data_IF_920930972059
#
_entry.id   IF_920930972059
#
_cell.length_a   1.000
_cell.length_b   1.000
_cell.length_c   1.000
_cell.angle_alpha   90.00
_cell.angle_beta   90.00
_cell.angle_gamma   90.00
#
_symmetry.space_group_name_H-M   'P 1'
#
loop_
_entity.id
_entity.type
_entity.pdbx_description
1 polymer ?
#
# COMPACT_ATOMS: atom_id res chain seq x y z
N UNK A 1 9.69 3.37 -0.12
CA UNK A 1 11.19 3.28 -0.34
C UNK A 1 11.79 4.51 -0.50
N UNK A 2 12.56 4.55 0.31
CA UNK A 2 13.86 6.00 -0.01
C UNK A 2 14.74 5.27 0.95
N UNK A 3 15.75 5.00 0.46
CA UNK A 3 17.53 4.35 0.53
C UNK A 3 17.58 5.87 1.50
N UNK A 4 18.13 6.10 2.79
CA UNK A 4 18.33 7.15 3.14
C UNK A 4 19.44 6.89 3.83
N UNK A 5 20.62 7.39 3.20
CA UNK A 5 22.07 7.75 3.00
C UNK A 5 22.75 8.57 3.89
N UNK A 6 23.63 8.60 4.74
CA UNK A 6 24.74 8.89 5.67
C UNK A 6 26.40 8.64 5.26
N UNK A 7 26.82 9.37 5.80
CA UNK A 7 28.24 8.80 5.40
C UNK A 7 28.98 7.44 6.47
N UNK A 8 27.90 7.26 7.57
CA UNK A 8 28.03 6.22 8.56
C UNK A 8 26.90 5.19 8.79
N UNK A 9 25.66 6.01 8.35
CA UNK A 9 24.33 4.77 8.11
C UNK A 9 23.54 4.57 6.95
N UNK A 10 23.18 3.21 6.22
CA UNK A 10 22.01 3.14 5.49
C UNK A 10 20.84 2.70 6.13
N UNK A 11 19.69 3.73 6.20
CA UNK A 11 18.45 3.27 6.91
C UNK A 11 17.63 2.91 5.17
N UNK A 12 16.93 1.73 5.74
CA UNK A 12 16.19 1.13 4.36
C UNK A 12 14.66 0.88 4.90
N UNK A 13 13.75 2.02 4.87
CA UNK A 13 12.83 2.14 4.96
C UNK A 13 11.99 1.18 3.84
N UNK A 14 11.41 -0.25 4.27
CA UNK A 14 10.31 -0.94 2.99
C UNK A 14 8.81 -0.15 3.05
N UNK A 15 8.61 0.79 2.18
CA UNK A 15 7.29 1.31 2.35
C UNK A 15 6.34 0.36 1.31
N UNK A 16 5.88 -0.41 2.17
CA UNK A 16 4.45 -1.27 2.16
C UNK A 16 3.48 -0.29 2.09
N UNK A 17 2.47 -0.14 1.20
CA UNK A 17 1.34 0.72 0.49
C UNK A 17 0.77 0.68 1.63
N UNK A 18 -0.05 1.99 2.05
CA UNK A 18 -0.96 1.93 3.17
C UNK A 18 -0.71 1.90 4.46
N UNK A 19 0.26 1.66 4.96
CA UNK A 19 0.80 1.48 6.15
C UNK A 19 1.87 3.14 7.03
N UNK A 20 0.92 4.34 6.47
CA UNK A 20 1.75 5.25 6.92
C UNK A 20 2.96 5.64 6.17
N UNK A 21 3.31 5.38 5.28
CA UNK A 21 4.55 5.51 4.30
C UNK A 21 5.13 6.73 4.17
N UNK A 22 4.36 7.92 3.86
CA UNK A 22 4.31 9.10 3.52
C UNK A 22 4.28 9.72 4.47
N UNK A 23 4.18 9.41 5.82
CA UNK A 23 4.14 9.70 7.43
C UNK A 23 5.79 9.63 8.07
N UNK A 24 6.37 8.33 8.04
CA UNK A 24 7.89 8.06 8.03
C UNK A 24 8.64 8.76 6.99
N UNK A 25 8.15 8.94 5.54
CA UNK A 25 9.11 9.47 4.30
C UNK A 25 9.55 10.52 5.20
N UNK A 26 8.21 11.71 5.41
CA UNK A 26 8.29 12.92 5.78
C UNK A 26 8.87 13.24 6.95
N UNK A 27 8.96 12.30 7.89
CA UNK A 27 10.14 12.88 9.62
C UNK A 27 11.02 12.19 9.02
N UNK A 28 11.66 10.86 8.47
CA UNK A 28 13.18 11.08 7.84
C UNK A 28 13.48 12.23 6.75
N UNK A 29 12.87 12.85 6.04
CA UNK A 29 13.34 13.83 5.28
C UNK A 29 13.51 15.04 6.27
N UNK A 30 12.76 15.37 7.02
CA UNK A 30 12.69 16.50 7.80
C UNK A 30 13.54 16.97 8.93
N UNK A 31 14.47 15.45 9.06
CA UNK A 31 15.83 15.45 9.84
C UNK A 31 17.06 15.90 9.26
N UNK A 32 16.69 16.17 8.19
CA UNK A 32 17.92 16.84 7.39
C UNK A 32 19.27 15.45 7.84
N UNK A 33 19.56 14.57 8.13
CA UNK A 33 20.62 13.97 8.27
C UNK A 33 20.70 12.64 7.05
N UNK A 34 20.07 12.58 6.38
CA UNK A 34 19.77 11.67 4.92
C UNK A 34 19.92 12.25 3.72
N UNK A 35 20.50 11.51 3.19
CA UNK A 35 20.15 11.64 1.46
C UNK A 35 19.02 10.76 1.15
N UNK A 36 18.03 10.91 0.27
CA UNK A 36 16.95 10.48 0.22
C UNK A 36 17.44 9.97 -1.29
N UNK A 37 17.26 8.70 -1.84
CA UNK A 37 17.67 7.42 -2.82
C UNK A 37 16.82 7.01 -2.97
N UNK A 38 16.47 6.46 -4.64
CA UNK A 38 15.09 5.53 -5.24
C UNK A 38 13.80 5.81 -4.60
N UNK A 39 13.77 7.02 -4.94
CA UNK A 39 12.28 7.55 -4.24
C UNK A 39 11.44 8.66 -6.10
N UNK A 40 11.04 8.29 -6.53
CA UNK A 40 10.17 9.04 -7.31
C UNK A 40 8.59 9.17 -7.48
N UNK A 41 8.22 10.50 -7.55
CA UNK A 41 6.57 10.67 -7.56
C UNK A 41 5.97 9.94 -9.02
N UNK A 42 6.46 9.74 -9.78
CA UNK A 42 6.17 9.26 -11.20
C UNK A 42 6.54 8.04 -11.55
N UNK A 43 6.36 6.83 -12.03
CA UNK A 43 7.02 5.32 -12.42
C UNK A 43 7.86 5.78 -13.57
N UNK A 44 8.80 5.43 -13.83
CA UNK A 44 9.86 5.68 -14.83
C UNK A 44 9.99 5.15 -16.06
N UNK A 45 10.18 5.41 -17.03
CA UNK A 45 9.89 4.61 -18.18
C UNK A 45 10.34 3.28 -18.38
N UNK A 46 11.36 2.72 -17.60
CA UNK A 46 11.50 1.61 -18.03
C UNK A 46 10.97 0.46 -16.63
N UNK A 47 10.28 1.49 -15.75
CA UNK A 47 9.91 0.60 -14.51
C UNK A 47 8.94 0.32 -14.60
N UNK A 48 7.89 -1.07 -14.16
CA UNK A 48 7.15 -1.65 -14.03
C UNK A 48 5.80 -0.96 -12.77
N UNK A 49 7.12 -0.77 -11.87
CA UNK A 49 6.40 0.37 -10.26
C UNK A 49 7.10 1.75 -10.30
N UNK A 50 6.98 2.26 -9.45
CA UNK A 50 7.83 3.25 -8.36
C UNK A 50 8.77 2.90 -7.90
N UNK A 51 10.42 4.05 -7.55
CA UNK A 51 11.19 3.17 -6.99
C UNK A 51 10.64 3.15 -5.51
N UNK A 52 10.02 3.80 -4.77
CA UNK A 52 9.38 3.63 -3.86
C UNK A 52 8.24 2.52 -3.27
N UNK A 53 8.32 1.37 -4.42
CA UNK A 53 7.38 -0.03 -4.02
C UNK A 53 7.92 -0.95 -4.98
N UNK A 54 9.17 -0.71 -5.24
CA UNK A 54 9.91 -2.31 -5.71
C UNK A 54 9.90 -3.60 -4.40
N UNK A 55 10.38 -4.32 -4.76
CA UNK A 55 10.36 -5.45 -3.71
C UNK A 55 11.19 -5.82 -2.86
N UNK A 56 11.87 -6.90 -2.01
CA UNK A 56 12.84 -6.84 -0.81
C UNK A 56 13.70 -7.38 -2.05
N UNK A 57 13.61 -8.34 -2.79
CA UNK A 57 14.74 -8.67 -3.00
C UNK A 57 15.43 -7.82 -4.51
N UNK A 58 14.60 -7.36 -5.31
CA UNK A 58 15.02 -5.66 -6.17
C UNK A 58 16.06 -5.12 -5.53
N UNK A 59 15.56 -4.40 -4.39
CA UNK A 59 15.98 -3.50 -3.75
C UNK A 59 17.70 -4.26 -2.93
N UNK A 60 17.65 -5.33 -2.73
CA UNK A 60 18.45 -5.71 -2.04
C UNK A 60 20.44 -6.18 -3.17
N UNK A 61 19.53 -6.10 -4.27
CA UNK A 61 20.33 -6.85 -5.64
C UNK A 61 20.76 -5.28 -5.74
N UNK A 62 19.96 -3.91 -5.85
CA UNK A 62 20.54 -2.66 -6.33
C UNK A 62 21.06 -1.92 -5.58
N UNK A 63 21.22 -2.51 -3.97
CA UNK A 63 21.91 -1.72 -2.80
C UNK A 63 23.08 -3.09 -2.38
N UNK A 64 23.24 -4.14 -2.87
CA UNK A 64 24.32 -5.45 -2.65
C UNK A 64 25.90 -4.55 -2.17
N UNK A 65 26.25 -3.24 -2.92
CA UNK A 65 27.57 -2.58 -2.97
C UNK A 65 27.29 -1.55 -2.18
N UNK A 66 25.72 -0.90 -1.22
CA UNK A 66 26.15 -0.34 -0.66
C UNK A 66 26.81 -0.53 0.59
N UNK A 67 27.89 -0.39 0.79
CA UNK A 67 28.46 -0.75 2.22
C UNK A 67 28.47 0.82 3.03
N UNK A 68 27.85 0.94 4.20
CA UNK A 68 27.96 1.56 5.48
C UNK A 68 27.89 0.75 6.81
N UNK A 69 28.98 1.88 7.96
CA UNK A 69 29.32 1.18 8.86
C UNK A 69 27.96 0.86 10.09
N UNK A 70 27.06 1.18 10.04
CA UNK A 70 26.00 0.81 10.17
C UNK A 70 24.79 0.79 8.92
N UNK A 71 23.75 -0.38 8.96
CA UNK A 71 22.63 -0.31 8.31
C UNK A 71 21.80 -1.42 8.54
N UNK A 72 20.53 -0.73 8.61
CA UNK A 72 19.15 -0.75 9.51
C UNK A 72 17.71 -0.91 8.21
N UNK A 73 17.30 -1.75 8.16
CA UNK A 73 16.04 -2.30 7.35
C UNK A 73 14.85 -2.51 8.37
N UNK A 74 13.49 -1.73 8.14
CA UNK A 74 12.68 -1.64 8.29
C UNK A 74 11.28 -1.78 7.76
N UNK A 75 10.46 -2.11 8.10
CA UNK A 75 8.93 -2.06 7.26
C UNK A 75 7.63 -1.65 8.38
N UNK A 76 6.67 -1.02 8.27
CA UNK A 76 5.29 -0.89 8.98
C UNK A 76 4.35 -1.79 7.97
N UNK A 77 3.91 -2.97 8.77
CA UNK A 77 2.72 -3.73 7.83
C UNK A 77 1.68 -3.09 8.90
N UNK A 78 0.47 -3.97 8.55
CA UNK A 78 -1.37 -3.45 8.87
C UNK A 78 -1.59 -4.67 8.27
N UNK A 79 -3.05 -4.90 9.48
CA UNK A 79 -3.95 -5.58 9.03
C UNK A 79 -4.31 -6.21 7.58
N UNK A 80 -4.47 -7.36 6.92
CA UNK A 80 -4.39 -7.33 5.69
C UNK A 80 -5.61 -6.80 4.91
N UNK A 81 -7.17 -6.91 5.90
CA UNK A 81 -8.51 -6.49 5.64
C UNK A 81 -8.49 -4.73 5.88
N UNK A 82 -7.75 -4.07 6.74
CA UNK A 82 -7.69 -3.10 7.32
C UNK A 82 -7.44 -2.11 5.89
N UNK A 83 -5.90 -2.93 5.69
CA UNK A 83 -5.28 -2.14 4.53
C UNK A 83 -5.61 -2.51 2.94
N UNK A 84 -6.63 -3.28 2.82
CA UNK A 84 -7.03 -3.61 1.44
C UNK A 84 -8.26 -2.26 1.63
N UNK A 85 -9.26 -2.23 2.62
CA UNK A 85 -10.30 -0.94 2.57
C UNK A 85 -9.35 0.50 2.95
N UNK A 86 -8.35 0.48 3.18
CA UNK A 86 -7.40 1.83 3.34
C UNK A 86 -7.01 2.15 1.98
N UNK A 87 -6.49 0.88 0.96
CA UNK A 87 -6.11 1.61 -0.55
C UNK A 87 -7.58 1.68 -1.10
N UNK A 88 -8.59 1.20 -1.38
CA UNK A 88 -9.71 1.30 -1.78
C UNK A 88 -10.77 2.67 -1.84
N UNK A 89 -9.92 3.54 -0.27
CA UNK A 89 -10.48 5.03 -0.18
C UNK A 89 -9.72 5.90 -0.74
N UNK A 90 -8.40 5.48 -1.02
CA UNK A 90 -7.22 6.19 -1.27
C UNK A 90 -7.81 5.93 -2.70
N UNK A 91 -7.84 5.34 -3.71
CA UNK A 91 -7.74 4.80 -5.11
C UNK A 91 -9.35 5.79 -5.34
N UNK A 92 -10.56 6.10 -4.49
CA UNK A 92 -11.17 7.14 -4.71
C UNK A 92 -10.87 8.38 -4.64
N UNK A 93 -10.15 8.82 -3.84
CA UNK A 93 -9.78 10.41 -3.18
C UNK A 93 -8.89 10.40 -4.63
N UNK A 94 -8.01 9.49 -5.19
CA UNK A 94 -7.09 10.24 -6.21
C UNK A 94 -8.06 10.44 -7.60
N UNK A 95 -9.06 9.70 -7.52
CA UNK A 95 -10.15 10.02 -8.54
C UNK A 95 -9.68 8.55 -9.57
N UNK A 96 -9.46 7.52 -9.21
CA UNK A 96 -8.85 6.91 -9.97
C UNK A 96 -10.58 6.14 -10.35
N UNK A 97 -11.14 5.78 -9.53
CA UNK A 97 -12.95 5.23 -10.11
C UNK A 97 -13.69 6.50 -9.63
N UNK A 98 -14.50 6.79 -10.33
CA UNK A 98 -15.73 7.35 -9.59
C UNK A 98 -16.71 6.72 -9.15
N UNK A 99 -16.88 6.43 -7.82
CA UNK A 99 -18.09 5.51 -7.06
C UNK A 99 -19.59 5.88 -6.87
N UNK A 100 -18.99 7.47 -6.64
CA UNK A 100 -20.00 8.65 -6.03
C UNK A 100 -20.22 8.49 -4.66
N UNK A 101 -21.61 8.72 -4.27
CA UNK A 101 -21.70 8.98 -3.33
C UNK A 101 -21.83 7.40 -1.92
N UNK A 102 -22.61 6.38 -3.01
CA UNK A 102 -22.26 5.34 -1.71
C UNK A 102 -21.40 4.82 -2.62
N UNK A 103 -20.16 4.69 -2.42
CA UNK A 103 -18.78 3.68 -2.74
C UNK A 103 -18.35 3.07 -1.70
N UNK A 104 -19.07 2.69 -0.44
CA UNK A 104 -18.95 1.38 0.51
C UNK A 104 -19.90 0.36 -0.37
N UNK A 105 -20.19 0.62 -0.86
CA UNK A 105 -21.41 -0.59 -1.18
C UNK A 105 -20.77 -1.10 -2.58
N UNK A 106 -19.31 -0.30 -3.21
CA UNK A 106 -18.82 -0.92 -4.50
C UNK A 106 -17.45 -2.02 -4.06
N UNK A 107 -17.35 -1.90 -2.60
CA UNK A 107 -15.94 -2.08 -2.05
C UNK A 107 -15.95 -3.89 -2.40
N UNK A 108 -16.52 -4.64 -2.29
CA UNK A 108 -16.63 -5.28 -2.46
C UNK A 108 -16.63 -6.02 -3.87
N UNK A 109 -17.31 -5.78 -4.72
CA UNK A 109 -16.83 -5.79 -6.31
C UNK A 109 -15.47 -5.23 -7.17
N UNK A 110 -14.84 -4.08 -6.14
CA UNK A 110 -13.98 -3.71 -6.26
C UNK A 110 -12.96 -4.49 -5.64
N UNK A 111 -12.49 -4.95 -4.95
CA UNK A 111 -11.99 -6.48 -4.03
C UNK A 111 -12.09 -7.08 -4.96
N UNK A 112 -12.59 -7.86 -5.59
CA UNK A 112 -12.64 -9.01 -6.04
C UNK A 112 -12.35 -8.67 -7.10
N UNK A 113 -12.73 -8.06 -8.07
CA UNK A 113 -11.67 -7.54 -9.69
C UNK A 113 -10.31 -7.01 -9.84
N UNK A 114 -9.86 -6.43 -8.64
CA UNK A 114 -8.93 -5.86 -8.52
C UNK A 114 -7.71 -7.04 -8.04
N UNK A 115 -8.54 -8.45 -7.40
CA UNK A 115 -7.36 -9.38 -6.78
C UNK A 115 -7.43 -10.35 -8.32
N UNK A 116 -7.96 -10.59 -8.85
CA UNK A 116 -8.43 -11.26 -10.37
C UNK A 116 -7.39 -10.56 -11.15
N UNK A 117 -7.65 -9.54 -11.13
CA UNK A 117 -6.43 -8.53 -12.05
C UNK A 117 -5.16 -8.46 -11.41
N UNK A 118 -4.68 -8.67 -10.45
CA UNK A 118 -3.35 -9.59 -9.59
C UNK A 118 -3.05 -10.66 -9.63
N UNK A 119 -3.71 -11.58 -10.04
CA UNK A 119 -3.09 -12.56 -10.41
C UNK A 119 -2.15 -12.91 -11.94
N UNK A 120 -2.84 -12.30 -12.67
CA UNK A 120 -2.15 -12.02 -13.85
C UNK A 120 -0.88 -10.85 -13.69
N UNK A 121 -1.41 -9.96 -13.01
CA UNK A 121 -0.22 -8.71 -13.60
C UNK A 121 0.21 -8.28 -11.53
N UNK A 122 1.07 -9.05 -11.38
CA UNK A 122 1.49 -8.49 -9.81
C UNK A 122 1.96 -6.77 -9.67
N UNK A 123 2.17 -6.62 -10.44
CA UNK A 123 2.69 -5.09 -10.44
C UNK A 123 1.63 -3.75 -10.08
N UNK A 124 0.28 -4.63 -10.44
CA UNK A 124 -1.32 -3.39 -10.20
C UNK A 124 -1.35 -2.98 -9.32
N UNK A 125 -1.43 -1.60 -9.37
CA UNK A 125 -1.72 -0.38 -8.87
C UNK A 125 -0.65 0.14 -8.29
N UNK A 126 0.64 0.15 -8.77
CA UNK A 126 1.82 0.25 -8.22
C UNK A 126 2.44 -1.03 -7.27
N UNK A 127 2.64 -2.02 -7.37
CA UNK A 127 2.37 -3.09 -6.15
C UNK A 127 1.83 -2.66 -4.68
N UNK A 128 0.82 -2.04 -5.04
CA UNK A 128 -0.18 -1.79 -3.48
C UNK A 128 -1.28 -2.94 -3.39
N UNK A 129 -1.26 -4.16 -4.28
CA UNK A 129 -2.11 -5.31 -3.74
C UNK A 129 -1.15 -6.29 -3.53
N UNK A 130 0.36 -6.21 -3.72
CA UNK A 130 1.61 -7.51 -3.22
C UNK A 130 0.95 -7.51 -1.57
N UNK A 131 1.34 -8.88 -1.45
CA UNK A 131 1.91 -9.00 0.07
C UNK A 131 2.82 -8.53 0.58
N UNK A 132 2.19 -8.07 2.01
CA UNK A 132 3.36 -7.18 2.45
C UNK A 132 4.59 -7.85 2.85
N UNK A 133 4.31 -9.66 3.03
CA UNK A 133 5.14 -10.72 2.81
C UNK A 133 6.42 -10.49 2.15
N UNK A 134 6.20 -10.00 0.80
CA UNK A 134 7.08 -9.98 -0.50
C UNK A 134 7.81 -8.59 -0.26
N UNK A 135 7.69 -7.90 0.56
CA UNK A 135 8.68 -6.69 0.77
C UNK A 135 9.56 -6.82 1.94
N UNK A 136 9.70 -8.11 2.38
CA UNK A 136 10.11 -8.51 4.38
C UNK A 136 10.99 -9.08 3.67
N UNK A 137 11.73 -9.34 4.80
CA UNK A 137 12.79 -10.97 4.99
C UNK A 137 13.45 -10.77 6.71
N UNK A 138 14.14 -11.55 6.73
CA UNK A 138 14.84 -12.08 8.61
C UNK A 138 15.42 -10.67 8.75
N UNK A 139 16.04 -10.18 7.75
CA UNK A 139 16.99 -8.78 8.45
C UNK A 139 16.33 -7.50 8.64
N UNK A 140 14.71 -7.47 8.36
CA UNK A 140 13.94 -6.51 8.38
C UNK A 140 13.09 -6.15 9.86
N UNK A 141 13.33 -5.33 10.28
CA UNK A 141 12.42 -5.09 11.88
C UNK A 141 11.59 -4.70 11.61
N UNK A 142 10.14 -5.53 12.01
CA UNK A 142 8.45 -5.09 11.27
C UNK A 142 8.07 -4.64 12.17
N UNK A 143 7.29 -4.06 11.92
CA UNK A 143 6.08 -2.72 13.16
C UNK A 143 4.69 -2.79 12.76
N UNK A 144 4.01 -3.18 13.45
CA UNK A 144 2.80 -3.06 13.03
C UNK A 144 1.90 -1.82 13.10
N UNK A 145 1.48 -1.17 12.31
CA UNK A 145 0.92 -0.03 11.99
C UNK A 145 -0.38 0.59 13.29
N UNK A 146 -0.45 -0.94 13.58
CA UNK A 146 -1.55 -0.82 14.94
C UNK A 146 -1.64 -0.68 16.33
N UNK A 147 0.30 -0.36 16.43
CA UNK A 147 1.08 -0.71 17.44
C UNK A 147 0.96 1.29 17.32
N UNK A 148 0.27 2.40 16.74
CA UNK A 148 0.86 3.57 16.63
C UNK A 148 1.59 3.79 15.96
N UNK A 149 1.85 5.38 15.36
CA UNK A 149 3.01 6.27 14.28
C UNK A 149 3.37 6.58 15.35
N UNK A 150 3.27 7.23 16.30
CA UNK A 150 4.52 8.00 17.19
C UNK A 150 5.47 6.68 17.92
N UNK A 151 4.56 5.73 18.48
CA UNK A 151 5.53 4.37 19.26
C UNK A 151 6.58 3.76 18.12
N UNK A 152 6.64 4.01 16.67
CA UNK A 152 7.01 3.23 15.53
C UNK A 152 8.66 4.14 15.76
N UNK A 153 8.38 4.97 15.59
CA UNK A 153 8.72 6.03 14.98
C UNK A 153 9.91 6.51 16.35
N UNK A 154 9.25 6.50 17.32
CA UNK A 154 10.39 6.31 18.59
C UNK A 154 11.24 5.54 18.85
N UNK A 155 10.61 4.08 18.70
CA UNK A 155 11.52 3.04 18.53
C UNK A 155 12.72 2.95 17.54
N UNK A 156 12.16 3.86 16.15
CA UNK A 156 13.01 3.48 15.23
C UNK A 156 13.96 5.06 15.60
N UNK A 157 13.72 6.16 15.99
CA UNK A 157 14.79 7.35 15.72
C UNK A 157 15.93 6.71 17.45
N UNK A 158 15.04 5.60 18.35
CA UNK A 158 16.25 5.05 19.34
C UNK A 158 17.17 4.49 18.47
N UNK A 159 17.06 3.48 17.22
CA UNK A 159 17.90 2.57 16.86
C UNK A 159 18.81 3.31 15.85
N UNK A 160 18.16 4.60 15.30
CA UNK A 160 19.24 4.82 14.29
C UNK A 160 19.58 6.13 14.85
N UNK A 161 19.81 6.67 15.98
CA UNK A 161 20.38 7.34 17.40
C UNK A 161 20.20 8.94 16.91
N UNK A 162 18.82 9.16 16.42
CA UNK A 162 18.22 10.54 15.89
C UNK A 162 17.11 10.80 17.62
N UNK A 163 17.40 10.55 18.77
CA UNK A 163 16.34 10.27 19.82
C UNK A 163 16.15 12.35 19.85
N UNK A 164 14.87 12.67 20.32
CA UNK A 164 14.16 14.02 20.14
C UNK A 164 13.92 15.44 19.35
N UNK A 165 14.59 14.67 17.94
CA UNK A 165 14.76 15.56 16.58
C UNK A 165 12.99 16.08 16.50
N UNK A 166 11.90 15.21 16.33
CA UNK A 166 10.67 15.73 15.61
C UNK A 166 9.27 14.55 16.31
N UNK A 167 9.11 15.79 16.38
CA UNK A 167 6.90 15.26 16.69
C UNK A 167 6.52 15.39 15.53
N UNK A 168 5.80 13.93 15.08
CA UNK A 168 4.79 14.03 14.19
C UNK A 168 3.43 14.75 14.69
N UNK A 169 3.14 15.48 13.96
CA UNK A 169 1.33 16.19 13.59
C UNK A 169 0.52 15.09 13.41
N UNK A 170 0.17 15.18 14.09
CA UNK A 170 -1.17 13.87 13.84
C UNK A 170 -2.11 14.10 12.92
N UNK A 171 -1.79 13.46 11.17
CA UNK A 171 -2.58 13.90 10.13
C UNK A 171 -3.63 13.27 11.05
N UNK A 172 -4.50 13.81 10.73
CA UNK A 172 -6.28 13.41 11.28
C UNK A 172 -6.36 11.75 10.16
N UNK A 173 -6.42 11.36 11.08
CA UNK A 173 -7.50 9.78 10.62
C UNK A 173 -8.67 10.23 10.33
N UNK A 174 -8.62 10.09 8.86
CA UNK A 174 -10.18 10.37 8.58
C UNK A 174 -10.94 9.05 8.92
N UNK A 175 -12.59 10.18 8.80
CA UNK A 175 -13.67 8.96 9.69
C UNK A 175 -13.37 7.33 9.42
N UNK A 176 -13.99 6.65 10.23
CA UNK A 176 -13.81 5.45 10.05
C UNK A 176 -14.30 4.90 8.88
N UNK A 177 -14.45 4.99 7.48
CA UNK A 177 -15.55 4.89 6.47
C UNK A 177 -16.07 3.43 6.37
N UNK A 178 -16.98 3.44 6.33
CA UNK A 178 -17.57 1.79 6.07
C UNK A 178 -17.97 1.26 4.76
N UNK A 179 -17.50 0.15 5.07
CA UNK A 179 -17.69 -0.95 3.70
C UNK A 179 -18.62 -1.93 3.93
N UNK A 180 -19.26 -2.64 2.84
CA UNK A 180 -19.64 -4.03 2.76
C UNK A 180 -18.89 -5.17 2.07
N UNK A 181 -18.81 -6.02 3.14
CA UNK A 181 -18.29 -7.29 2.41
C UNK A 181 -18.74 -8.57 2.03
N UNK A 182 -18.24 -8.85 0.74
CA UNK A 182 -19.16 -9.84 0.04
C UNK A 182 -18.08 -11.33 0.94
N UNK A 183 -18.73 -12.67 1.07
CA UNK A 183 -18.11 -13.97 1.41
C UNK A 183 -16.77 -14.23 0.16
N UNK A 184 -17.19 -13.65 -1.02
CA UNK A 184 -16.57 -14.02 -2.19
C UNK A 184 -15.14 -12.71 -1.70
N UNK A 185 -15.35 -11.96 -1.28
CA UNK A 185 -14.14 -10.92 -1.25
C UNK A 185 -13.31 -11.21 -0.10
N UNK A 186 -13.65 -11.50 1.51
CA UNK A 186 -13.32 -12.44 2.42
C UNK A 186 -12.63 -13.37 1.84
N UNK A 187 -12.88 -14.35 1.15
CA UNK A 187 -12.38 -15.36 0.51
C UNK A 187 -10.79 -15.10 0.08
N UNK A 188 -11.57 -13.99 -1.11
CA UNK A 188 -10.12 -13.77 -1.82
C UNK A 188 -9.37 -12.90 -1.05
N UNK A 189 -9.22 -12.28 -0.08
CA UNK A 189 -8.59 -11.66 0.89
C UNK A 189 -7.48 -12.39 1.65
N UNK A 190 -8.52 -13.35 2.18
CA UNK A 190 -7.70 -14.55 2.96
C UNK A 190 -6.86 -15.45 2.42
N UNK A 191 -7.28 -15.77 0.71
CA UNK A 191 -6.33 -16.55 0.26
C UNK A 191 -4.98 -15.96 -0.40
N UNK A 192 -5.25 -14.43 -0.76
CA UNK A 192 -4.29 -13.60 -1.35
C UNK A 192 -3.28 -13.45 -0.51
N UNK A 193 -3.29 -12.75 1.18
CA UNK A 193 -3.13 -12.88 2.00
C UNK A 193 -2.25 -13.85 3.25
N UNK A 194 -2.40 -14.96 2.62
CA UNK A 194 -2.71 -16.15 3.62
C UNK A 194 -0.95 -16.01 4.54
N UNK A 195 -0.22 -15.92 3.84
CA UNK A 195 1.52 -15.44 3.97
C UNK A 195 0.95 -14.03 5.22
N UNK A 196 0.76 -13.14 5.04
CA UNK A 196 0.69 -11.70 5.87
C UNK A 196 0.10 -12.18 7.22
N UNK A 197 -0.63 -13.29 6.97
CA UNK A 197 -1.87 -13.00 8.92
C UNK A 197 -0.77 -14.25 9.03
N UNK A 198 -0.27 -15.24 8.76
CA UNK A 198 1.01 -16.42 8.95
C UNK A 198 2.26 -15.59 9.83
N UNK A 199 2.63 -14.91 8.60
CA UNK A 199 4.07 -14.33 9.62
C UNK A 199 4.26 -13.43 10.35
N UNK A 200 3.01 -12.29 10.12
CA UNK A 200 2.90 -10.54 10.97
C UNK A 200 1.99 -11.65 12.35
N UNK A 201 1.66 -12.85 12.38
CA UNK A 201 0.83 -13.04 13.44
C UNK A 201 -0.79 -11.99 13.79
N UNK A 202 -1.51 -11.94 12.18
CA UNK A 202 -2.69 -10.92 12.79
C UNK A 202 -4.04 -12.21 12.30
N UNK A 203 -4.88 -11.99 12.90
CA UNK A 203 -5.90 -12.52 13.31
C UNK A 203 -6.90 -12.61 11.93
N UNK A 204 -7.06 -13.73 11.24
CA UNK A 204 -8.26 -14.15 10.21
C UNK A 204 -9.32 -14.14 10.63
N UNK A 205 -9.82 -13.62 11.46
CA UNK A 205 -11.29 -13.37 12.12
C UNK A 205 -12.18 -12.81 11.48
N UNK A 206 -13.09 -13.23 10.81
CA UNK A 206 -14.10 -12.16 10.45
C UNK A 206 -15.07 -11.46 10.95
N UNK A 207 -15.32 -11.72 12.35
CA UNK A 207 -16.40 -11.56 12.70
C UNK A 207 -16.62 -9.86 13.52
N UNK A 208 -15.48 -9.33 12.75
CA UNK A 208 -15.43 -7.84 13.23
C UNK A 208 -16.10 -7.24 11.71
N UNK A 209 -16.34 -7.69 10.84
CA UNK A 209 -16.37 -7.06 9.51
C UNK A 209 -18.12 -7.09 9.15
N UNK A 210 -18.45 -6.21 8.49
CA UNK A 210 -20.17 -6.30 8.30
C UNK A 210 -20.38 -6.82 6.85
N UNK A 211 -20.78 -8.04 6.93
CA UNK A 211 -21.02 -8.78 5.97
C UNK A 211 -22.15 -8.54 5.09
N UNK A 212 -22.60 -8.35 3.77
CA UNK A 212 -23.69 -8.29 3.06
C UNK A 212 -24.57 -9.96 2.97
N UNK A 213 -25.31 -10.18 3.62
CA UNK A 213 -25.58 -12.12 3.45
C UNK A 213 -26.67 -12.13 1.97
N UNK A 214 -26.96 -11.26 1.59
CA UNK A 214 -27.75 -10.79 0.32
C UNK A 214 -27.40 -10.92 -1.06
N UNK A 215 -27.27 -12.38 -1.22
CA UNK A 215 -27.18 -12.11 -2.53
C UNK A 215 -27.13 -11.48 -3.90
N UNK A 216 -28.50 -11.05 -3.71
CA UNK A 216 -28.89 -10.37 -4.94
C UNK A 216 -28.56 -9.15 -4.63
N UNK A 217 -28.36 -8.29 -3.52
CA UNK A 217 -28.13 -6.94 -3.33
C UNK A 217 -26.06 -7.25 -4.66
N UNK A 218 -25.77 -8.02 -3.45
CA UNK A 218 -24.40 -8.04 -4.14
C UNK A 218 -24.40 -8.17 -5.73
N UNK A 219 -25.23 -8.89 -6.36
CA UNK A 219 -24.98 -9.02 -7.65
C UNK A 219 -25.13 -7.96 -8.29
N UNK A 220 -26.01 -6.99 -7.74
CA UNK A 220 -26.39 -5.83 -7.92
C UNK A 220 -25.31 -5.02 -8.06
N UNK A 221 -24.88 -4.72 -6.82
CA UNK A 221 -23.61 -4.26 -6.61
C UNK A 221 -22.26 -4.68 -7.80
N UNK A 222 -21.87 -5.62 -8.06
CA UNK A 222 -20.76 -6.32 -9.27
C UNK A 222 -21.30 -5.52 -10.54
N UNK A 223 -23.09 -5.62 -11.45
CA UNK A 223 -23.38 -5.39 -12.06
C UNK A 223 -22.61 -3.53 -12.56
N UNK A 224 -22.99 -2.66 -11.35
CA UNK A 224 -23.01 -1.76 -11.28
C UNK A 224 -21.62 -1.24 -11.42
N UNK A 225 -20.46 -2.05 -10.49
CA UNK A 225 -19.54 -1.69 -10.94
C UNK A 225 -19.13 -2.07 -11.69
N UNK A 226 -19.07 -2.90 -12.61
CA UNK A 226 -18.74 -3.56 -13.78
C UNK A 226 -19.36 -2.61 -14.68
N UNK A 227 -20.71 -2.24 -15.19
CA UNK A 227 -20.79 -1.24 -15.57
C UNK A 227 -19.92 0.35 -15.57
N UNK A 228 -19.68 0.70 -14.64
CA UNK A 228 -18.53 1.74 -14.18
C UNK A 228 -16.86 1.74 -14.64
N UNK A 229 -16.47 0.56 -14.92
CA UNK A 229 -15.35 0.06 -15.48
C UNK A 229 -15.43 0.05 -17.03
N UNK A 230 -16.24 -0.90 -17.34
CA UNK A 230 -16.91 -0.75 -18.68
C UNK A 230 -16.80 1.01 -19.46
N UNK A 231 -17.40 1.88 -18.71
CA UNK A 231 -17.41 3.07 -18.98
C UNK A 231 -16.16 3.62 -19.06
N UNK A 232 -15.53 3.64 -17.70
CA UNK A 232 -14.02 4.21 -18.05
C UNK A 232 -13.26 3.94 -19.13
N UNK A 233 -13.09 2.15 -19.35
CA UNK A 233 -12.31 1.66 -20.08
C UNK A 233 -12.53 2.41 -21.76
N UNK A 234 -13.79 2.42 -21.91
CA UNK A 234 -14.49 2.73 -23.42
C UNK A 234 -13.68 4.21 -23.61
N UNK A 235 -14.58 5.44 -22.29
CA UNK A 235 -13.38 6.38 -22.34
C UNK A 235 -12.58 6.73 -22.38
N UNK A 236 -11.38 6.04 -21.80
CA UNK A 236 -9.85 6.01 -22.39
C UNK A 236 -9.20 5.04 -23.94
N UNK A 237 -10.52 4.62 -24.39
CA UNK A 237 -9.70 3.53 -25.68
C UNK A 237 -10.02 5.20 -26.23
N UNK A 238 -11.15 5.49 -26.62
CA UNK A 238 -12.02 6.51 -27.21
C UNK A 238 -10.84 7.80 -26.95
N UNK A 239 -10.08 8.22 -25.84
CA UNK A 239 -9.32 9.36 -25.61
C UNK A 239 -7.99 9.11 -26.16
N UNK A 240 -7.61 7.77 -26.06
CA UNK A 240 -5.93 7.23 -27.30
C UNK A 240 -6.34 7.09 -28.42
N UNK A 241 -7.33 7.08 -28.98
CA UNK A 241 -7.88 7.04 -30.53
C UNK A 241 -7.74 8.32 -31.33
N UNK A 242 -8.33 9.49 -30.08
CA UNK A 242 -8.78 10.84 -30.71
C UNK A 242 -7.40 11.69 -30.26
N UNK A 243 -6.54 11.19 -29.67
CA UNK A 243 -5.19 12.05 -29.10
C UNK A 243 -3.60 10.58 -29.15
N UNK A 244 -3.49 10.28 -30.19
CA UNK A 244 -2.65 8.81 -29.53
C UNK A 244 -0.97 9.41 -29.21
N UNK A 245 -0.95 10.85 -28.81
CA UNK A 245 -0.11 11.90 -28.40
C UNK A 245 -0.07 12.56 -27.12
N UNK A 246 -1.48 12.39 -26.46
CA UNK A 246 -1.54 13.00 -25.49
C UNK A 246 -1.39 12.73 -23.77
N UNK A 247 -0.51 11.55 -23.95
CA UNK A 247 -0.17 10.78 -22.36
C UNK A 247 1.12 10.80 -22.17
N UNK A 248 1.13 11.93 -21.26
CA UNK A 248 2.39 12.02 -20.84
C UNK A 248 2.59 12.10 -19.39
#
# INVERSE_FOLDING_TARGET
>A
MPLYLNNEQAITFLHIPKTAGTTIESWLNETGKYQQILFSQKKLEDMLVTPQHLGYHTLTELTKTLNRPFNYKFAVVRNPFDRIVSEFFYRIKLGSIQLGQNAGSLFSPWVVHNLKKYKNTPEILDNHLRPQSYFVDNDVEVFKFEDGIQSILDRVSNRIGILGDLKVEPKKVGDKKEVQWSQTAIDMVLESYEQDFEQFNYSSDISSLKVDSSKFRMKLYDIKYNSKIFKKELKRAVKSQIYPYSSK
#
